data_IF_280224230522
#
_entry.id   IF_280224230522
#
_cell.length_a   1.000
_cell.length_b   1.000
_cell.length_c   1.000
_cell.angle_alpha   90.00
_cell.angle_beta   90.00
_cell.angle_gamma   90.00
#
_symmetry.space_group_name_H-M   'P 1'
#
loop_
_entity.id
_entity.type
_entity.pdbx_description
1 polymer ?
#
# COMPACT_ATOMS: atom_id res chain seq x y z
N UNK A 1 9.72 19.93 -14.17
CA UNK A 1 10.54 18.35 -14.24
C UNK A 1 10.10 17.71 -15.57
N UNK A 2 11.01 17.17 -15.97
CA UNK A 2 10.96 16.47 -17.21
C UNK A 2 10.90 15.11 -17.00
N UNK A 3 9.75 14.27 -17.20
CA UNK A 3 9.79 12.96 -16.88
C UNK A 3 10.46 12.34 -18.41
N UNK A 4 11.36 11.34 -18.30
CA UNK A 4 11.69 10.54 -19.48
C UNK A 4 11.49 8.97 -18.98
N UNK A 5 11.24 8.04 -20.18
CA UNK A 5 10.95 6.59 -19.89
C UNK A 5 11.69 5.75 -19.75
N UNK A 6 13.24 6.10 -20.90
CA UNK A 6 14.18 5.48 -21.58
C UNK A 6 15.39 4.82 -20.40
N UNK A 7 15.73 4.03 -21.04
CA UNK A 7 15.74 3.40 -22.04
C UNK A 7 15.00 1.94 -22.29
N UNK A 8 13.60 2.26 -22.78
CA UNK A 8 12.53 1.34 -23.31
C UNK A 8 12.86 1.11 -24.84
N UNK A 9 12.31 0.04 -24.85
CA UNK A 9 11.66 -0.54 -26.86
C UNK A 9 10.44 -0.84 -26.38
N UNK A 10 9.00 0.02 -26.50
CA UNK A 10 8.07 -0.72 -26.37
C UNK A 10 7.06 -0.36 -27.45
N UNK A 11 6.32 -1.08 -27.70
CA UNK A 11 5.53 -0.32 -29.17
C UNK A 11 4.37 0.77 -28.58
N UNK A 12 4.08 1.00 -27.23
CA UNK A 12 3.80 1.94 -26.77
C UNK A 12 4.03 3.87 -27.18
N UNK A 13 5.31 4.07 -27.40
CA UNK A 13 6.22 4.85 -27.50
C UNK A 13 5.23 5.80 -28.43
N UNK A 14 5.87 7.28 -28.30
CA UNK A 14 5.72 8.14 -29.83
C UNK A 14 6.63 7.94 -30.39
N UNK A 15 6.30 7.55 -31.94
CA UNK A 15 7.04 7.63 -33.14
C UNK A 15 8.15 8.43 -33.33
N UNK A 16 8.78 9.68 -32.69
CA UNK A 16 9.55 10.07 -32.77
C UNK A 16 10.45 9.67 -31.19
N UNK A 17 10.21 8.90 -30.16
CA UNK A 17 10.49 8.66 -28.95
C UNK A 17 10.69 7.31 -29.01
N UNK A 18 11.14 6.57 -30.24
CA UNK A 18 11.40 5.19 -30.13
C UNK A 18 11.88 4.42 -28.92
N UNK A 19 13.03 5.24 -27.94
CA UNK A 19 13.87 4.51 -27.05
C UNK A 19 13.51 4.88 -25.65
N UNK A 20 12.34 6.02 -25.49
CA UNK A 20 11.56 6.70 -24.26
C UNK A 20 12.76 7.56 -23.95
N UNK A 21 13.96 8.04 -24.42
CA UNK A 21 14.55 9.23 -24.07
C UNK A 21 14.03 10.19 -23.95
N UNK A 22 13.33 10.89 -24.77
CA UNK A 22 12.39 12.58 -24.70
C UNK A 22 11.51 12.57 -24.07
N UNK A 23 11.39 13.62 -23.88
CA UNK A 23 10.17 14.42 -22.78
C UNK A 23 8.76 13.51 -23.31
N UNK A 24 8.28 13.09 -22.47
CA UNK A 24 6.61 12.24 -22.88
C UNK A 24 5.52 13.04 -22.34
N UNK A 25 5.12 14.13 -23.28
CA UNK A 25 3.84 15.05 -22.93
C UNK A 25 2.65 14.58 -22.50
N UNK A 26 2.24 13.67 -22.37
CA UNK A 26 1.00 12.66 -22.42
C UNK A 26 0.78 13.10 -20.57
N UNK A 27 -0.63 13.14 -20.28
CA UNK A 27 -0.99 13.49 -18.72
C UNK A 27 -1.12 12.24 -18.33
N UNK A 28 -0.78 12.14 -17.13
CA UNK A 28 -1.48 10.81 -16.25
C UNK A 28 -3.08 10.61 -16.66
N UNK A 29 -2.59 9.10 -17.29
CA UNK A 29 -3.91 8.82 -17.67
C UNK A 29 -4.45 7.46 -16.75
N UNK A 30 -5.20 7.50 -15.77
CA UNK A 30 -5.66 6.69 -15.17
C UNK A 30 -6.59 6.01 -15.82
N UNK A 31 -6.23 4.20 -15.91
CA UNK A 31 -7.32 3.73 -16.35
C UNK A 31 -7.61 2.35 -15.63
N UNK A 32 -8.31 2.35 -14.87
CA UNK A 32 -8.96 0.95 -14.50
C UNK A 32 -9.15 0.10 -15.04
N UNK A 33 -8.13 -0.77 -15.03
CA UNK A 33 -8.09 -2.51 -15.62
C UNK A 33 -9.28 -3.45 -15.32
N UNK A 34 -10.41 -3.09 -15.45
CA UNK A 34 -12.11 -3.31 -15.16
C UNK A 34 -11.80 -4.88 -14.29
N UNK A 35 -11.43 -5.55 -15.35
CA UNK A 35 -11.00 -7.07 -15.12
C UNK A 35 -10.88 -7.85 -14.26
N UNK A 36 -9.70 -6.56 -13.55
CA UNK A 36 -8.27 -6.84 -12.32
C UNK A 36 -9.42 -6.73 -10.92
N UNK A 37 -10.35 -5.32 -11.44
CA UNK A 37 -10.99 -5.01 -10.15
C UNK A 37 -12.07 -5.63 -10.02
N UNK A 38 -12.89 -6.10 -10.91
CA UNK A 38 -14.00 -6.98 -10.67
C UNK A 38 -13.72 -8.26 -10.18
N UNK A 39 -12.47 -8.87 -10.84
CA UNK A 39 -12.50 -10.33 -9.81
C UNK A 39 -11.70 -9.77 -8.34
N UNK A 40 -10.83 -9.11 -7.71
CA UNK A 40 -10.12 -8.85 -6.99
C UNK A 40 -10.52 -7.90 -5.47
N UNK A 41 -11.47 -6.97 -6.16
CA UNK A 41 -12.44 -5.84 -5.41
C UNK A 41 -13.29 -6.20 -4.68
N UNK A 42 -13.80 -7.42 -4.60
CA UNK A 42 -15.56 -8.03 -4.17
C UNK A 42 -15.61 -7.52 -2.46
N UNK A 43 -16.56 -7.70 -2.28
CA UNK A 43 -16.68 -7.29 -0.55
C UNK A 43 -16.45 -8.37 0.08
N UNK A 44 -16.09 -9.60 0.07
CA UNK A 44 -15.58 -10.52 0.65
C UNK A 44 -13.82 -11.03 0.03
N UNK A 45 -13.29 -10.15 -0.32
CA UNK A 45 -11.80 -9.42 -0.81
C UNK A 45 -11.56 -8.25 0.04
N UNK A 46 -12.22 -7.74 0.09
CA UNK A 46 -12.39 -5.93 0.79
C UNK A 46 -12.36 -6.63 2.24
N UNK A 47 -13.40 -7.39 2.57
CA UNK A 47 -13.16 -8.19 4.09
C UNK A 47 -12.16 -8.86 4.32
N UNK A 48 -11.28 -10.11 3.24
CA UNK A 48 -10.07 -10.05 3.51
C UNK A 48 -8.80 -9.26 2.63
N UNK A 49 -8.66 -8.18 3.72
CA UNK A 49 -7.42 -7.47 3.54
C UNK A 49 -6.05 -8.30 2.56
N UNK A 50 -5.93 -9.41 3.25
CA UNK A 50 -4.96 -10.26 2.30
C UNK A 50 -4.87 -10.40 1.19
N UNK A 51 -5.82 -10.39 0.87
CA UNK A 51 -6.51 -10.78 -0.68
C UNK A 51 -5.90 -9.45 -1.55
N UNK A 52 -7.08 -8.46 -1.04
CA UNK A 52 -7.38 -7.11 -1.84
C UNK A 52 -5.81 -6.36 -2.08
N UNK A 53 -5.09 -6.63 -0.80
CA UNK A 53 -3.91 -5.96 -0.72
C UNK A 53 -2.58 -5.70 -2.19
N UNK A 54 -1.80 -7.43 -2.14
CA UNK A 54 -1.51 -7.72 -3.21
C UNK A 54 -2.12 -7.66 -4.43
N UNK A 55 -3.29 -7.84 -4.68
CA UNK A 55 -3.91 -7.44 -5.97
C UNK A 55 -3.71 -5.95 -6.40
N UNK A 56 -3.86 -5.22 -5.57
CA UNK A 56 -4.34 -3.96 -5.89
C UNK A 56 -2.83 -2.98 -6.32
N UNK A 57 -1.32 -3.78 -5.66
CA UNK A 57 -0.40 -3.62 -5.95
C UNK A 57 -0.04 -4.27 -7.55
N UNK A 58 -0.30 -5.63 -7.69
CA UNK A 58 -0.47 -6.13 -8.88
C UNK A 58 -1.11 -5.59 -9.86
N UNK A 59 -2.21 -5.05 -9.19
CA UNK A 59 -3.40 -4.23 -10.57
C UNK A 59 -2.85 -2.72 -11.69
N UNK A 60 -1.92 -1.90 -10.17
CA UNK A 60 -1.32 -0.80 -11.01
C UNK A 60 0.03 -0.92 -12.10
N UNK A 61 0.83 -2.36 -11.00
CA UNK A 61 2.01 -2.49 -11.95
C UNK A 61 3.15 -1.59 -11.70
N UNK A 62 4.56 -2.47 -12.77
CA UNK A 62 5.42 -1.29 -12.68
C UNK A 62 5.84 -1.47 -10.61
N UNK A 63 6.61 0.16 -10.30
CA UNK A 63 7.04 0.11 -9.37
C UNK A 63 6.30 -0.53 -8.33
N UNK A 64 4.63 -0.51 -8.38
CA UNK A 64 3.75 -1.18 -6.71
C UNK A 64 3.67 -2.48 -7.37
N UNK A 65 4.13 -3.26 -7.79
CA UNK A 65 4.45 -5.15 -7.41
C UNK A 65 5.83 -4.64 -6.86
N UNK A 66 6.48 -3.89 -6.63
CA UNK A 66 7.71 -4.57 -5.87
C UNK A 66 7.53 -3.74 -4.39
N UNK A 67 7.88 -4.97 -4.00
CA UNK A 67 7.49 -4.61 -2.45
C UNK A 67 8.37 -3.64 -1.68
N UNK A 68 9.29 -3.56 -1.88
CA UNK A 68 10.38 -2.53 -1.33
C UNK A 68 10.37 -1.15 -2.30
N UNK A 69 10.04 -1.34 -2.89
CA UNK A 69 9.68 0.25 -4.19
C UNK A 69 8.77 0.46 -4.67
N UNK A 70 7.62 0.08 -3.90
CA UNK A 70 6.12 0.57 -4.29
C UNK A 70 5.80 1.82 -3.80
N UNK A 71 5.71 1.95 -2.49
CA UNK A 71 5.95 3.65 -2.54
C UNK A 71 6.34 4.64 -3.43
N UNK A 72 7.06 4.27 -4.44
CA UNK A 72 7.95 5.33 -5.13
C UNK A 72 6.46 5.53 -6.44
N UNK A 73 5.30 5.33 -6.38
CA UNK A 73 4.57 5.20 -6.90
C UNK A 73 3.46 6.07 -6.20
N UNK A 74 3.26 7.02 -6.59
CA UNK A 74 2.02 8.28 -5.55
C UNK A 74 0.67 7.44 -5.28
N UNK A 75 0.50 6.37 -6.20
CA UNK A 75 -1.16 5.30 -6.07
C UNK A 75 -0.73 4.80 -4.29
N UNK A 76 0.39 4.01 -4.38
CA UNK A 76 0.75 3.50 -2.97
C UNK A 76 0.23 4.21 -1.63
N UNK A 77 -0.36 5.19 -1.68
CA UNK A 77 -0.80 6.16 -0.77
C UNK A 77 -2.18 5.94 -0.57
N UNK A 78 -2.44 6.34 -1.69
CA UNK A 78 -4.44 5.60 -1.89
C UNK A 78 -4.84 4.13 -1.74
N UNK A 79 -3.56 2.91 -2.01
CA UNK A 79 -3.92 2.02 -1.69
C UNK A 79 -3.77 1.75 -0.40
N UNK A 80 -3.22 2.08 0.11
CA UNK A 80 -2.91 2.23 1.90
C UNK A 80 -3.67 2.89 2.39
N UNK A 81 -4.24 3.93 1.97
CA UNK A 81 -5.02 4.70 2.49
C UNK A 81 -6.53 4.02 2.51
N UNK A 82 -6.92 3.07 2.07
CA UNK A 82 -8.07 1.94 1.19
C UNK A 82 -8.01 1.21 1.90
N UNK A 83 -6.59 0.49 2.66
CA UNK A 83 -6.35 -0.39 3.50
C UNK A 83 -6.53 -0.15 4.76
N UNK A 84 -6.27 0.56 4.92
CA UNK A 84 -6.01 1.65 6.62
C UNK A 84 -8.05 1.57 7.00
N UNK A 85 -8.54 2.07 5.92
CA UNK A 85 -10.09 2.25 6.11
C UNK A 85 -10.59 1.03 6.55
N UNK A 86 -10.45 -0.08 5.63
CA UNK A 86 -11.00 -1.06 6.32
C UNK A 86 -10.54 -2.11 7.53
N UNK A 87 -9.49 -1.51 7.77
CA UNK A 87 -8.95 -1.85 9.09
C UNK A 87 -9.25 -1.22 10.04
N UNK A 88 -9.53 -0.26 9.84
CA UNK A 88 -10.95 1.42 10.89
C UNK A 88 -12.17 0.47 10.72
N UNK A 89 -12.73 0.08 10.02
CA UNK A 89 -14.04 -0.49 9.70
C UNK A 89 -14.12 -1.55 10.54
N UNK A 90 -12.97 -2.67 10.43
CA UNK A 90 -12.85 -3.87 11.35
C UNK A 90 -12.90 -3.76 12.68
N UNK A 91 -11.93 -2.84 13.49
CA UNK A 91 -11.78 -2.58 14.62
C UNK A 91 -13.29 -2.01 14.95
N UNK A 92 -13.81 -0.87 14.55
CA UNK A 92 -14.69 -0.29 14.44
C UNK A 92 -15.84 -1.44 15.07
N UNK A 93 -16.18 -2.77 14.66
CA UNK A 93 -17.41 -3.76 14.78
C UNK A 93 -17.07 -4.34 16.19
N UNK A 94 -15.90 -4.37 16.89
CA UNK A 94 -15.56 -4.60 18.15
C UNK A 94 -14.24 -3.92 18.85
N UNK A 95 -14.33 -3.17 19.02
CA UNK A 95 -13.59 -1.49 19.47
C UNK A 95 -12.80 -2.15 20.86
N UNK A 96 -13.52 -2.60 21.49
CA UNK A 96 -13.14 -3.24 23.21
C UNK A 96 -12.04 -4.46 22.60
N UNK A 97 -12.28 -5.25 21.96
CA UNK A 97 -11.57 -6.84 21.66
C UNK A 97 -10.67 -6.28 20.82
N UNK A 98 -10.77 -5.24 19.52
CA UNK A 98 -10.09 -5.24 18.52
C UNK A 98 -9.01 -4.16 18.51
N UNK A 99 -9.02 -3.14 19.24
CA UNK A 99 -7.98 -1.92 19.56
C UNK A 99 -6.86 -2.20 19.38
N UNK A 100 -6.14 -3.13 20.53
CA UNK A 100 -4.72 -3.62 20.16
C UNK A 100 -4.79 -5.44 19.80
N UNK A 101 -5.58 -5.90 18.91
CA UNK A 101 -5.49 -7.11 18.47
C UNK A 101 -4.23 -7.17 17.13
N UNK A 102 -3.79 -7.60 17.87
CA UNK A 102 -2.67 -8.68 16.92
C UNK A 102 -2.02 -9.80 17.26
N UNK A 103 -1.62 -10.70 16.07
CA UNK A 103 -1.28 -12.18 15.81
C UNK A 103 0.17 -11.54 14.59
N UNK A 104 0.63 -12.69 15.06
CA UNK A 104 2.01 -13.19 13.91
C UNK A 104 3.38 -12.69 14.53
N UNK A 105 4.40 -12.84 13.51
CA UNK A 105 5.81 -12.60 13.66
C UNK A 105 5.95 -11.58 13.15
N UNK A 106 7.36 -11.08 13.70
CA UNK A 106 7.94 -9.91 13.23
C UNK A 106 8.85 -10.36 11.72
N UNK A 107 8.61 -11.43 10.99
CA UNK A 107 9.68 -11.79 9.99
C UNK A 107 8.39 -12.26 8.93
N UNK A 108 7.93 -12.41 7.75
CA UNK A 108 7.39 -11.86 6.66
C UNK A 108 6.93 -13.60 6.68
N UNK A 109 5.77 -14.43 7.04
CA UNK A 109 5.62 -16.12 7.00
C UNK A 109 6.40 -16.52 8.37
N UNK A 110 6.74 -15.71 8.79
CA UNK A 110 7.81 -16.26 9.92
C UNK A 110 8.90 -17.18 9.36
N UNK A 111 9.55 -16.74 8.32
CA UNK A 111 10.90 -16.82 7.47
C UNK A 111 11.98 -15.96 7.43
N UNK A 112 12.85 -16.01 8.09
CA UNK A 112 13.68 -17.26 9.07
C UNK A 112 12.29 -16.97 10.53
N UNK A 113 12.18 -18.09 11.22
CA UNK A 113 11.58 -18.23 12.23
C UNK A 113 11.90 -16.55 13.26
N UNK A 114 10.97 -16.13 13.38
CA UNK A 114 11.34 -14.81 14.46
C UNK A 114 10.21 -15.03 15.77
N UNK A 115 10.27 -13.97 16.97
CA UNK A 115 9.63 -13.73 18.00
C UNK A 115 8.18 -13.33 17.48
N UNK A 116 7.15 -13.70 18.39
CA UNK A 116 5.73 -13.46 18.08
C UNK A 116 5.92 -11.18 18.31
N UNK A 117 5.08 -11.05 17.18
CA UNK A 117 4.97 -9.43 17.56
C UNK A 117 4.27 -8.59 18.45
N UNK A 118 4.58 -7.65 18.81
CA UNK A 118 4.60 -7.15 20.47
C UNK A 118 4.00 -5.36 20.46
N UNK A 119 3.06 -5.39 21.41
CA UNK A 119 2.78 -3.69 21.03
C UNK A 119 3.55 -2.46 21.78
N UNK A 120 4.31 -3.14 22.13
CA UNK A 120 6.20 -2.54 22.73
C UNK A 120 7.02 -2.42 21.59
N UNK A 121 6.70 -3.58 20.60
CA UNK A 121 7.54 -3.83 19.67
C UNK A 121 7.92 -2.20 18.98
N UNK A 122 9.23 -1.66 18.44
CA UNK A 122 9.23 -0.43 17.86
C UNK A 122 9.35 -1.11 16.26
N UNK A 123 8.46 0.03 15.63
CA UNK A 123 8.52 0.10 14.25
C UNK A 123 9.49 0.94 13.81
N UNK A 124 10.25 0.89 13.06
CA UNK A 124 11.23 1.81 12.00
C UNK A 124 10.63 2.51 11.25
N UNK A 125 10.39 3.60 11.49
CA UNK A 125 9.88 4.67 10.04
C UNK A 125 11.35 5.42 9.80
N UNK A 126 11.30 5.47 8.24
CA UNK A 126 12.28 6.72 8.03
C UNK A 126 11.87 7.85 8.59
N UNK A 127 12.73 9.17 8.46
CA UNK A 127 12.30 10.17 9.24
C UNK A 127 11.45 10.99 8.40
N UNK A 128 11.34 10.66 6.76
CA UNK A 128 10.18 10.92 5.85
C UNK A 128 8.51 10.24 6.25
N UNK A 129 8.57 9.22 6.94
CA UNK A 129 7.33 8.62 7.41
C UNK A 129 6.79 8.77 8.60
N UNK A 130 7.75 9.44 9.86
CA UNK A 130 6.81 9.72 11.30
C UNK A 130 7.93 9.77 12.16
N UNK A 131 9.42 8.66 11.98
CA UNK A 131 9.97 8.33 13.23
C UNK A 131 9.73 6.89 13.72
N UNK A 132 10.93 6.10 14.63
CA UNK A 132 10.56 5.40 15.15
C UNK A 132 9.14 5.40 16.05
N UNK A 133 8.31 4.71 16.44
CA UNK A 133 6.82 4.73 17.12
C UNK A 133 7.04 3.20 17.37
N UNK A 134 6.28 2.80 19.04
CA UNK A 134 5.74 1.52 19.40
C UNK A 134 4.30 1.28 18.14
N UNK A 135 4.52 -0.29 18.20
CA UNK A 135 3.37 -0.64 17.68
C UNK A 135 1.39 -0.28 18.15
N UNK A 136 2.09 0.06 19.42
CA UNK A 136 0.94 0.57 20.24
C UNK A 136 0.11 2.26 19.56
N UNK A 137 1.19 2.64 19.33
CA UNK A 137 1.08 4.01 18.81
C UNK A 137 0.74 3.92 17.77
N UNK A 138 0.24 3.26 16.87
CA UNK A 138 -0.51 3.14 15.63
C UNK A 138 -1.28 2.13 15.37
N UNK A 139 -1.90 1.73 16.77
CA UNK A 139 -3.24 0.46 16.96
C UNK A 139 -4.39 1.34 16.22
N UNK A 140 -4.56 3.04 16.23
CA UNK A 140 -5.83 3.21 16.88
C UNK A 140 -5.64 4.93 15.53
N UNK A 141 -7.01 5.11 14.75
CA UNK A 141 -6.93 6.24 13.87
C UNK A 141 -7.51 7.64 14.53
N UNK A 142 -7.68 7.49 16.06
CA UNK A 142 -8.19 8.74 17.24
C UNK A 142 -7.28 8.81 18.30
N UNK A 143 -6.07 7.82 18.55
CA UNK A 143 -5.56 7.92 19.82
C UNK A 143 -3.96 8.45 19.57
N UNK A 144 -2.93 8.41 20.75
CA UNK A 144 -1.94 9.20 20.09
C UNK A 144 -1.58 10.59 19.29
N UNK A 145 -1.01 10.19 18.40
CA UNK A 145 -0.51 11.62 17.41
C UNK A 145 -1.90 11.65 16.33
N UNK A 146 -2.19 10.56 16.77
CA UNK A 146 -3.64 10.39 15.15
C UNK A 146 -4.89 10.78 15.42
N UNK A 147 -5.78 11.80 14.65
CA UNK A 147 -6.92 12.27 14.72
C UNK A 147 -7.54 12.23 13.57
N UNK A 148 -8.09 10.92 13.32
CA UNK A 148 -8.28 11.65 11.27
C UNK A 148 -9.81 10.14 11.63
N UNK A 149 -10.73 10.19 10.88
CA UNK A 149 -11.91 9.08 10.35
C UNK A 149 -12.19 9.47 9.25
N UNK A 150 -12.78 7.64 8.39
CA UNK A 150 -12.62 7.99 7.03
C UNK A 150 -14.21 8.13 6.77
N UNK A 151 -14.89 8.43 5.42
CA UNK A 151 -16.33 8.83 5.16
C UNK A 151 -16.60 7.49 4.43
#
# INVERSE_FOLDING_TARGET
MTVTLGPVTTSSNLANNTYGNQYNPRCLKRDFHQSFSTANLTYTTIADLWVAHPASHGYVGGDEQDLYTSPNDPLFYLIHSQIDRLWAVWQGQDYASREFALDGTVTINNMPPSEDATLSMIMHLDIAAGNDMPVSDAMTAIGNDYCYIYA
#
